data_IF_383292945136
#
_entry.id   IF_383292945136
#
_cell.length_a   1.000
_cell.length_b   1.000
_cell.length_c   1.000
_cell.angle_alpha   90.00
_cell.angle_beta   90.00
_cell.angle_gamma   90.00
#
_symmetry.space_group_name_H-M   'P 1'
#
loop_
_entity.id
_entity.type
_entity.pdbx_description
1 polymer ?
#
# COMPACT_ATOMS: atom_id res chain seq x y z
N UNK A 1 2.12 -21.82 23.48
CA UNK A 1 0.66 -22.23 23.30
C UNK A 1 1.12 -22.50 21.23
N UNK A 2 1.35 -23.42 20.86
CA UNK A 2 1.56 -23.72 19.12
C UNK A 2 0.70 -24.38 18.68
N UNK A 3 0.11 -23.81 18.17
CA UNK A 3 -0.72 -24.57 17.48
C UNK A 3 -0.98 -24.93 16.04
N UNK A 4 -0.91 -26.13 15.48
CA UNK A 4 -0.06 -26.51 14.63
C UNK A 4 -1.42 -26.58 13.67
N UNK A 5 -1.39 -26.39 11.95
CA UNK A 5 -2.40 -26.37 11.12
C UNK A 5 -1.83 -28.09 10.39
N UNK A 6 -2.43 -28.90 10.54
CA UNK A 6 -2.53 -29.87 9.57
C UNK A 6 -2.68 -30.29 7.92
N UNK A 7 -2.13 -31.07 7.47
CA UNK A 7 -1.99 -31.29 6.33
C UNK A 7 -3.34 -32.23 5.91
N UNK A 8 -3.73 -32.21 4.52
CA UNK A 8 -4.06 -32.51 4.46
C UNK A 8 -5.16 -32.67 2.67
N UNK A 9 -3.87 -33.02 1.41
CA UNK A 9 -4.54 -33.37 0.08
C UNK A 9 -5.65 -34.53 0.23
N UNK A 10 -6.41 -34.03 -0.65
CA UNK A 10 -7.45 -35.02 -1.35
C UNK A 10 -8.00 -34.18 -2.78
N UNK A 11 -7.28 -35.51 -4.11
CA UNK A 11 -8.28 -35.14 -5.54
C UNK A 11 -8.32 -36.43 -5.61
N UNK A 12 -8.63 -37.12 -6.67
CA UNK A 12 -9.92 -36.51 -7.65
C UNK A 12 -11.17 -37.55 -8.01
N UNK A 13 -12.08 -36.91 -8.69
CA UNK A 13 -12.71 -37.85 -9.76
C UNK A 13 -13.84 -37.39 -11.10
N UNK A 14 -13.69 -37.29 -12.06
CA UNK A 14 -14.81 -37.03 -12.93
C UNK A 14 -16.11 -37.14 -12.91
N UNK A 15 -17.04 -36.88 -13.89
CA UNK A 15 -17.82 -37.19 -14.92
C UNK A 15 -19.67 -37.11 -14.62
N UNK A 16 -20.17 -36.44 -14.77
CA UNK A 16 -21.10 -37.01 -15.49
C UNK A 16 -22.04 -36.16 -16.84
N UNK A 17 -22.59 -35.85 -17.74
CA UNK A 17 -23.04 -35.68 -19.26
C UNK A 17 -24.53 -35.46 -18.47
N UNK A 18 -25.46 -34.68 -18.94
CA UNK A 18 -26.92 -34.47 -19.31
C UNK A 18 -27.32 -33.29 -19.16
N UNK A 19 -27.78 -33.33 -21.01
CA UNK A 19 -28.48 -32.55 -21.90
C UNK A 19 -30.29 -32.71 -21.17
N UNK A 20 -30.16 -31.18 -20.90
CA UNK A 20 -31.62 -30.87 -20.37
C UNK A 20 -32.26 -29.34 -21.25
N UNK A 21 -32.90 -29.47 -22.45
CA UNK A 21 -33.32 -27.80 -22.69
C UNK A 21 -34.75 -27.56 -22.25
N UNK A 22 -34.94 -26.33 -21.46
CA UNK A 22 -35.64 -26.05 -21.08
C UNK A 22 -35.85 -24.53 -20.60
N UNK A 23 -36.98 -23.51 -21.77
CA UNK A 23 -37.10 -22.32 -21.70
C UNK A 23 -37.60 -21.79 -20.71
N UNK A 24 -37.48 -21.20 -19.65
CA UNK A 24 -38.39 -20.20 -19.04
C UNK A 24 -37.37 -18.61 -18.70
N UNK A 25 -38.10 -17.86 -18.60
CA UNK A 25 -38.09 -16.19 -18.68
C UNK A 25 -37.91 -16.11 -17.03
N UNK A 26 -37.03 -15.62 -16.99
CA UNK A 26 -36.34 -14.70 -15.54
C UNK A 26 -35.66 -12.93 -16.14
N UNK A 27 -36.37 -12.35 -15.97
CA UNK A 27 -36.05 -10.95 -15.92
C UNK A 27 -35.26 -10.87 -14.80
N UNK A 28 -34.06 -11.22 -14.89
CA UNK A 28 -32.87 -10.86 -13.32
C UNK A 28 -32.24 -9.40 -13.75
N UNK A 29 -32.17 -8.19 -13.20
CA UNK A 29 -31.68 -6.92 -13.38
C UNK A 29 -30.33 -7.06 -13.59
N UNK A 30 -29.75 -6.86 -14.72
CA UNK A 30 -28.42 -6.15 -15.63
C UNK A 30 -28.17 -5.74 -14.03
N UNK A 31 -27.37 -6.52 -12.81
CA UNK A 31 -26.44 -5.46 -12.35
C UNK A 31 -25.31 -5.07 -13.54
N UNK A 32 -25.33 -3.80 -13.76
CA UNK A 32 -24.16 -3.76 -14.26
C UNK A 32 -22.92 -3.65 -13.69
N UNK A 33 -22.28 -4.52 -13.73
CA UNK A 33 -20.94 -4.90 -13.97
C UNK A 33 -20.27 -3.88 -14.05
N UNK A 34 -19.73 -2.80 -13.51
CA UNK A 34 -18.99 -1.74 -13.84
C UNK A 34 -17.87 -2.06 -13.98
N UNK A 35 -17.70 -1.93 -14.88
CA UNK A 35 -16.32 -2.35 -15.79
C UNK A 35 -15.41 -1.26 -15.58
N UNK A 36 -14.68 -1.78 -14.12
CA UNK A 36 -13.37 -0.95 -13.37
C UNK A 36 -12.44 -1.41 -14.50
N UNK A 37 -12.21 0.32 -14.91
CA UNK A 37 -11.30 0.14 -16.37
C UNK A 37 -9.57 -0.06 -15.23
N UNK A 38 -9.38 -1.03 -15.81
CA UNK A 38 -8.28 -1.92 -15.51
C UNK A 38 -6.85 -1.30 -15.14
N UNK A 39 -7.12 0.16 -15.81
CA UNK A 39 -5.99 0.60 -16.33
C UNK A 39 -4.94 1.58 -14.84
N UNK A 40 -5.63 1.55 -13.57
CA UNK A 40 -4.57 2.77 -12.56
C UNK A 40 -4.80 1.93 -11.32
N UNK A 41 -4.19 1.38 -11.02
CA UNK A 41 -4.00 1.57 -9.46
C UNK A 41 -4.71 2.47 -8.48
N UNK A 42 -5.55 2.80 -7.64
CA UNK A 42 -5.92 3.56 -6.96
C UNK A 42 -4.81 4.12 -5.99
N UNK A 43 -4.86 5.67 -6.12
CA UNK A 43 -3.32 6.18 -4.68
C UNK A 43 -4.33 7.00 -3.88
N UNK A 44 -3.52 6.99 -3.21
CA UNK A 44 -3.96 7.87 -1.85
C UNK A 44 -3.08 8.25 -1.39
N UNK A 45 -3.27 9.87 -0.90
CA UNK A 45 -2.39 10.95 -0.58
C UNK A 45 -2.81 11.10 0.61
N UNK A 46 -2.00 10.93 1.50
CA UNK A 46 -1.74 11.33 2.87
C UNK A 46 -0.92 12.25 3.61
N UNK A 47 -1.36 13.72 4.00
CA UNK A 47 -0.66 14.79 4.32
C UNK A 47 -0.82 14.36 5.32
N UNK A 48 0.24 15.40 6.67
CA UNK A 48 0.03 14.77 7.82
C UNK A 48 1.32 15.25 8.71
N UNK A 49 1.62 15.32 10.03
CA UNK A 49 2.74 15.74 10.58
C UNK A 49 4.03 14.85 10.94
N UNK A 50 5.14 14.76 11.13
CA UNK A 50 6.43 14.13 11.42
C UNK A 50 5.88 13.19 12.17
N UNK A 51 5.47 13.19 13.10
CA UNK A 51 5.55 12.28 14.17
C UNK A 51 4.29 10.89 13.78
N UNK A 52 3.34 11.97 13.62
CA UNK A 52 1.87 10.96 12.97
C UNK A 52 2.37 9.55 12.13
N UNK A 53 3.43 10.64 10.95
CA UNK A 53 3.83 9.61 9.76
C UNK A 53 5.33 8.92 10.12
N UNK A 54 5.58 8.95 11.44
CA UNK A 54 6.36 8.08 11.83
C UNK A 54 6.17 6.72 12.38
N UNK A 55 4.96 7.26 13.36
CA UNK A 55 3.84 5.96 13.71
C UNK A 55 3.50 5.13 13.06
N UNK A 56 2.71 6.05 11.74
CA UNK A 56 2.21 5.44 10.95
C UNK A 56 3.10 4.24 9.66
N UNK A 57 4.28 5.04 9.61
CA UNK A 57 5.18 4.21 9.08
C UNK A 57 5.68 2.92 9.50
N UNK A 58 5.87 3.01 10.97
CA UNK A 58 6.54 1.96 11.70
C UNK A 58 5.42 0.77 11.78
N UNK A 59 3.85 1.24 12.01
CA UNK A 59 2.85 -0.12 11.73
C UNK A 59 3.04 -0.46 10.84
N UNK A 60 3.36 0.78 9.07
CA UNK A 60 2.79 -0.01 7.80
C UNK A 60 3.93 -1.48 7.51
N UNK A 61 4.97 -1.13 8.45
CA UNK A 61 6.58 -1.95 8.82
C UNK A 61 6.95 -3.14 9.54
N UNK A 62 6.11 -2.75 10.59
CA UNK A 62 6.17 -3.71 11.29
C UNK A 62 5.60 -4.94 11.37
N UNK A 63 4.46 -4.93 10.21
CA UNK A 63 4.00 -6.55 9.99
C UNK A 63 4.74 -6.82 8.30
N UNK A 64 5.60 -6.17 7.85
CA UNK A 64 6.94 -6.56 7.39
C UNK A 64 8.10 -7.50 8.34
N UNK A 65 7.67 -8.51 8.54
CA UNK A 65 8.79 -8.82 9.07
C UNK A 65 9.87 -9.19 8.49
N UNK A 66 11.04 -8.00 8.47
CA UNK A 66 12.30 -8.22 8.43
C UNK A 66 12.82 -7.87 6.73
N UNK A 67 11.83 -7.34 6.14
CA UNK A 67 12.09 -7.63 4.83
C UNK A 67 12.80 -6.37 3.94
N UNK A 68 12.36 -5.28 4.81
CA UNK A 68 13.66 -3.78 4.71
C UNK A 68 15.06 -3.61 5.36
N UNK A 69 15.73 -3.56 4.26
CA UNK A 69 17.20 -3.85 3.68
C UNK A 69 17.65 -2.11 3.12
N UNK A 70 18.74 -1.75 3.72
CA UNK A 70 19.50 -0.39 3.08
C UNK A 70 18.90 0.65 4.38
N UNK A 71 18.80 1.92 2.63
CA UNK A 71 18.38 2.85 3.34
C UNK A 71 17.29 3.17 3.77
N UNK A 72 16.33 2.20 3.49
CA UNK A 72 15.02 2.15 3.67
C UNK A 72 14.67 2.00 5.25
N UNK A 73 15.29 1.07 5.82
CA UNK A 73 15.27 0.19 6.96
C UNK A 73 15.73 1.50 8.41
N UNK A 74 16.55 2.59 7.66
CA UNK A 74 17.37 3.47 8.93
C UNK A 74 16.49 4.70 8.78
N UNK A 75 15.74 4.19 8.04
CA UNK A 75 14.77 5.75 7.73
C UNK A 75 13.07 5.68 8.24
N UNK A 76 13.21 4.31 8.37
CA UNK A 76 11.64 3.73 8.70
C UNK A 76 11.45 4.35 10.12
N UNK A 77 12.06 4.23 11.36
CA UNK A 77 12.12 4.99 12.70
C UNK A 77 12.50 5.90 12.51
N UNK A 78 12.82 7.29 11.56
CA UNK A 78 13.26 8.42 11.82
C UNK A 78 11.68 9.83 11.41
N UNK A 79 11.88 10.76 12.15
CA UNK A 79 10.91 11.53 11.99
C UNK A 79 10.84 12.25 10.55
N UNK A 80 9.95 11.88 9.57
CA UNK A 80 9.60 12.78 8.22
C UNK A 80 10.37 14.65 8.27
N UNK A 81 11.35 14.63 7.48
CA UNK A 81 11.41 15.87 7.67
C UNK A 81 10.33 16.57 6.56
N UNK A 82 10.82 17.57 6.60
CA UNK A 82 9.52 18.40 6.06
C UNK A 82 9.33 18.29 4.43
N UNK A 83 8.44 17.83 4.31
CA UNK A 83 8.08 17.95 2.79
C UNK A 83 8.74 16.66 2.16
N UNK A 84 9.21 15.71 3.15
CA UNK A 84 9.17 14.21 3.03
C UNK A 84 8.37 13.26 2.13
N UNK A 85 8.80 12.63 1.28
CA UNK A 85 7.25 11.71 0.86
C UNK A 85 7.86 9.95 0.95
N UNK A 86 7.04 9.48 1.82
CA UNK A 86 6.99 7.96 1.70
C UNK A 86 6.13 7.36 0.85
N UNK A 87 6.38 6.70 -0.11
CA UNK A 87 5.35 5.43 -1.30
C UNK A 87 5.16 4.56 -0.83
N UNK A 88 4.10 3.72 -0.62
CA UNK A 88 3.93 2.41 -0.69
C UNK A 88 2.57 1.55 -1.08
N UNK A 89 2.68 0.47 -1.49
CA UNK A 89 1.51 -0.09 -2.35
C UNK A 89 1.17 -1.27 -1.48
N UNK A 90 0.18 -1.26 -1.09
CA UNK A 90 -0.63 -1.80 -0.17
C UNK A 90 -1.66 -3.00 -0.98
N UNK A 91 -1.73 -4.08 -0.79
CA UNK A 91 -2.84 -4.88 -1.21
C UNK A 91 -3.93 -5.35 -0.17
N UNK A 92 -4.93 -4.78 -0.17
CA UNK A 92 -6.40 -4.90 0.42
C UNK A 92 -7.40 -6.26 0.07
N UNK A 93 -7.34 -6.76 1.19
CA UNK A 93 -8.13 -8.25 0.59
C UNK A 93 -9.08 -8.48 1.90
N UNK A 94 -10.32 -8.99 1.75
CA UNK A 94 -11.22 -9.86 2.65
C UNK A 94 -11.18 -10.64 3.02
N UNK A 95 -10.83 -11.13 4.26
CA UNK A 95 -10.85 -12.51 4.48
C UNK A 95 -11.93 -13.14 5.89
N UNK A 96 -12.85 -13.96 5.21
CA UNK A 96 -13.80 -14.15 6.88
C UNK A 96 -14.49 -12.95 7.48
N UNK A 97 -14.84 -12.02 6.50
CA UNK A 97 -15.26 -10.94 6.76
C UNK A 97 -14.66 -9.52 7.54
N UNK A 98 -13.36 -10.23 7.18
CA UNK A 98 -12.74 -9.19 7.63
C UNK A 98 -11.88 -8.29 6.65
N UNK A 99 -11.38 -6.78 7.29
CA UNK A 99 -10.79 -6.40 6.22
C UNK A 99 -9.00 -6.38 6.44
N UNK A 100 -8.66 -7.21 5.51
CA UNK A 100 -7.67 -7.26 5.89
C UNK A 100 -6.31 -6.57 4.78
N UNK A 101 -5.01 -5.40 5.48
CA UNK A 101 -4.68 -4.86 4.57
C UNK A 101 -3.10 -5.06 4.91
N UNK A 102 -2.56 -5.05 3.92
CA UNK A 102 -0.73 -5.76 3.70
C UNK A 102 0.21 -4.86 2.71
N UNK A 103 1.20 -4.71 3.42
CA UNK A 103 1.82 -3.82 2.57
C UNK A 103 2.40 -4.99 1.88
N UNK A 104 2.71 -4.39 0.28
CA UNK A 104 3.03 -5.25 -1.02
C UNK A 104 4.34 -4.69 -1.47
N UNK A 105 4.77 -3.40 -1.40
CA UNK A 105 6.19 -2.93 -1.94
C UNK A 105 6.52 -1.33 -1.22
N UNK A 106 7.46 -1.29 -0.22
CA UNK A 106 7.95 0.28 0.10
C UNK A 106 9.22 0.42 -1.03
N UNK A 107 8.66 1.42 -1.68
CA UNK A 107 9.18 2.22 -2.99
C UNK A 107 9.92 3.32 -2.00
N UNK A 108 10.09 4.07 -1.43
CA UNK A 108 10.99 4.68 -0.73
C UNK A 108 10.47 5.14 0.51
N UNK A 109 11.09 6.08 1.80
CA UNK A 109 11.10 5.99 3.03
C UNK A 109 11.61 7.48 3.00
N UNK A 110 10.52 8.83 3.20
CA UNK A 110 11.03 9.94 3.94
C UNK A 110 11.97 10.67 2.61
N UNK A 111 11.98 10.82 0.67
CA UNK A 111 12.43 10.93 0.00
C UNK A 111 12.60 12.81 -0.06
N UNK A 112 13.66 13.15 -0.08
CA UNK A 112 13.35 14.90 0.13
C UNK A 112 14.24 15.15 -1.51
N UNK A 113 14.62 14.43 -2.65
CA UNK A 113 15.09 14.58 -3.62
C UNK A 113 14.51 15.65 -4.57
N UNK A 114 12.98 16.06 -4.38
CA UNK A 114 12.67 16.82 -5.38
C UNK A 114 12.69 18.52 -4.16
N UNK A 115 13.23 18.75 -3.26
CA UNK A 115 13.78 19.66 -2.38
C UNK A 115 15.50 20.18 -2.85
N UNK A 116 16.34 18.93 -3.36
CA UNK A 116 17.42 19.27 -4.21
C UNK A 116 17.73 20.13 -5.54
N UNK A 117 16.90 21.22 -5.27
CA UNK A 117 17.35 22.25 -6.04
C UNK A 117 18.59 22.13 -6.59
N UNK A 118 19.10 22.50 -8.29
CA UNK A 118 20.46 22.20 -8.30
C UNK A 118 20.61 23.49 -7.85
N UNK A 119 21.94 23.78 -6.83
CA UNK A 119 22.58 24.95 -6.13
C UNK A 119 22.68 26.07 -7.39
N UNK A 120 22.12 26.08 -8.08
CA UNK A 120 23.00 27.23 -9.69
C UNK A 120 22.11 28.31 -9.30
N UNK A 121 20.52 28.58 -8.77
CA UNK A 121 19.33 29.84 -8.91
C UNK A 121 19.12 30.26 -7.27
N UNK A 122 19.98 29.78 -5.87
CA UNK A 122 19.41 30.21 -4.59
C UNK A 122 20.79 31.35 -4.33
N UNK A 123 19.93 32.61 -5.16
CA UNK A 123 20.10 33.76 -4.60
C UNK A 123 20.49 34.24 -3.50
N UNK A 124 21.54 34.00 -1.87
CA UNK A 124 21.69 34.08 -0.90
C UNK A 124 21.30 35.72 -0.22
N UNK A 125 19.85 35.80 -0.60
CA UNK A 125 19.78 37.31 0.34
C UNK A 125 19.63 37.35 1.52
N UNK A 126 19.81 36.62 2.63
CA UNK A 126 19.94 36.85 3.60
C UNK A 126 21.21 37.09 4.61
N UNK A 127 21.79 38.78 4.24
CA UNK A 127 22.59 39.45 5.28
C UNK A 127 21.96 39.39 6.59
N UNK A 128 21.97 38.66 7.64
CA UNK A 128 21.29 39.36 8.42
C UNK A 128 22.40 39.90 9.36
N UNK A 129 22.26 41.08 9.43
CA UNK A 129 23.16 42.15 9.98
C UNK A 129 22.35 42.47 11.15
N UNK A 130 22.86 42.14 11.65
CA UNK A 130 22.31 42.06 13.73
C UNK A 130 22.13 43.56 14.29
N UNK A 131 21.55 44.20 14.50
CA UNK A 131 21.89 45.52 15.05
C UNK A 131 22.22 44.99 16.14
N UNK A 132 23.34 45.46 16.95
CA UNK A 132 24.08 45.56 18.06
C UNK A 132 23.49 46.73 18.65
#
# INVERSE_FOLDING_TARGET
KTDRCDDSDERPTSSSSASGIGRSDISNSAKKNECFDSSSIPSVLIVSHGLLLRELKLLLIDKYDKQLVGGNAKNAGRICPNTGVSQFTMIVFIKNEQVCVKCDQVHFISNISHLESSSDDLLSHAKFQGAL
#
